data_IF_707088648309
#
_entry.id   IF_707088648309
#
_cell.length_a   1.000
_cell.length_b   1.000
_cell.length_c   1.000
_cell.angle_alpha   90.00
_cell.angle_beta   90.00
_cell.angle_gamma   90.00
#
_symmetry.space_group_name_H-M   'P 1'
#
loop_
_entity.id
_entity.type
_entity.pdbx_description
1 polymer ?
#
# COMPACT_ATOMS: atom_id res chain seq x y z
N UNK A 1 11.44 14.89 30.49
CA UNK A 1 12.57 14.41 29.25
C UNK A 1 11.84 13.25 28.20
N UNK A 2 12.12 13.49 26.79
CA UNK A 2 11.26 13.38 25.52
C UNK A 2 12.01 12.49 25.50
N UNK A 3 11.37 10.74 25.58
CA UNK A 3 12.51 9.78 24.96
C UNK A 3 11.96 10.25 22.95
N UNK A 4 12.67 9.83 22.62
CA UNK A 4 12.66 10.27 21.11
C UNK A 4 11.21 9.32 20.51
N UNK A 5 10.70 10.06 20.19
CA UNK A 5 9.72 9.18 19.24
C UNK A 5 10.09 9.35 17.91
N UNK A 6 11.20 8.21 17.77
CA UNK A 6 11.48 8.31 15.93
C UNK A 6 9.90 7.72 15.16
N UNK A 7 9.04 9.24 14.68
CA UNK A 7 7.76 8.91 13.88
C UNK A 7 9.03 8.27 12.56
N UNK A 8 8.64 7.53 11.63
CA UNK A 8 8.67 7.10 10.53
C UNK A 8 7.77 7.25 9.27
N UNK A 9 7.35 8.23 8.56
CA UNK A 9 6.49 8.72 7.29
C UNK A 9 7.12 8.05 6.19
N UNK A 10 5.85 7.13 6.03
CA UNK A 10 6.03 6.46 4.48
C UNK A 10 4.38 6.82 3.51
N UNK A 11 4.67 7.12 2.65
CA UNK A 11 3.62 7.32 1.51
C UNK A 11 3.27 6.10 0.43
N UNK A 12 2.30 5.40 0.46
CA UNK A 12 1.86 4.25 -0.08
C UNK A 12 0.67 4.26 -1.31
N UNK A 13 0.96 4.06 -2.52
CA UNK A 13 0.27 3.95 -3.31
C UNK A 13 0.09 2.64 -3.37
N UNK A 14 -1.29 2.31 -3.56
CA UNK A 14 -1.90 1.13 -3.01
C UNK A 14 -2.34 0.32 -4.13
N UNK A 15 -1.42 0.44 -5.42
CA UNK A 15 -2.11 -0.10 -6.80
C UNK A 15 -2.58 -1.76 -7.35
N UNK A 16 -3.32 -1.83 -7.96
CA UNK A 16 -4.13 -3.30 -8.01
C UNK A 16 -3.10 -4.23 -8.70
N UNK A 17 -2.09 -3.41 -9.49
CA UNK A 17 -0.88 -4.22 -9.93
C UNK A 17 -0.05 -3.94 -9.22
N UNK A 18 0.57 -3.12 -8.67
CA UNK A 18 1.75 -3.17 -7.87
C UNK A 18 1.46 -1.86 -6.87
N UNK A 19 1.85 -2.19 -5.56
CA UNK A 19 2.15 -1.12 -4.56
C UNK A 19 3.78 -1.15 -4.26
N UNK A 20 3.58 0.66 -4.43
CA UNK A 20 4.89 0.92 -3.97
C UNK A 20 4.84 2.26 -2.49
N UNK A 21 5.79 2.07 -2.04
CA UNK A 21 5.96 2.24 -0.62
C UNK A 21 7.16 3.55 -0.59
N UNK A 22 7.15 5.18 -0.28
CA UNK A 22 7.94 5.76 -0.17
C UNK A 22 8.43 6.06 1.39
N UNK A 23 9.62 6.32 1.23
CA UNK A 23 9.51 6.45 3.03
C UNK A 23 10.87 8.23 2.93
N UNK A 24 10.82 8.74 3.53
CA UNK A 24 11.34 10.09 3.15
C UNK A 24 12.01 10.43 1.73
N UNK A 25 10.90 11.02 1.15
CA UNK A 25 11.08 11.16 -0.47
C UNK A 25 12.01 9.89 -1.34
N UNK A 26 12.16 8.43 -0.65
CA UNK A 26 12.71 7.52 -1.04
C UNK A 26 12.12 6.41 -1.28
N UNK A 27 11.91 5.54 -2.39
CA UNK A 27 11.13 4.77 -2.89
C UNK A 27 11.83 3.72 -2.98
N UNK A 28 11.46 2.63 -1.16
CA UNK A 28 11.73 1.62 -0.34
C UNK A 28 11.06 0.43 -0.80
N UNK A 29 9.87 0.12 -1.35
CA UNK A 29 9.46 -0.71 -2.08
C UNK A 29 8.50 -0.42 -3.25
N UNK A 30 8.87 -1.49 -4.37
CA UNK A 30 8.07 -1.20 -5.55
C UNK A 30 7.59 -2.58 -5.88
N UNK A 31 6.27 -3.34 -5.40
CA UNK A 31 6.64 -4.65 -5.34
C UNK A 31 4.92 -5.18 -6.01
N UNK A 32 4.75 -6.40 -6.31
CA UNK A 32 3.16 -6.89 -7.01
C UNK A 32 2.65 -6.61 -6.03
N UNK A 33 1.42 -6.22 -6.14
CA UNK A 33 0.10 -6.34 -5.20
C UNK A 33 -0.55 -7.77 -5.21
N UNK A 34 0.53 -8.62 -4.83
CA UNK A 34 0.37 -10.25 -5.12
C UNK A 34 0.14 -10.57 -3.62
N UNK A 35 -0.46 -11.62 -2.89
CA UNK A 35 0.15 -12.24 -1.52
C UNK A 35 -0.03 -14.03 -1.77
N UNK A 36 1.03 -14.61 -1.46
CA UNK A 36 0.46 -15.98 -1.20
C UNK A 36 0.42 -16.56 0.22
N UNK A 37 -0.59 -17.06 0.52
CA UNK A 37 -1.22 -17.77 1.53
C UNK A 37 -0.93 -19.86 1.51
N UNK A 38 -0.47 -20.19 2.74
CA UNK A 38 -0.73 -21.49 2.79
C UNK A 38 -2.00 -22.00 2.74
N UNK A 39 -2.65 -22.73 1.91
CA UNK A 39 -4.05 -22.85 1.40
C UNK A 39 -4.71 -23.72 2.82
N UNK A 40 -4.20 -24.41 3.76
CA UNK A 40 -4.44 -25.04 4.57
C UNK A 40 -4.57 -24.03 5.82
N UNK A 41 -3.44 -23.39 6.39
CA UNK A 41 -3.36 -22.75 7.57
C UNK A 41 -3.92 -21.40 7.25
N UNK A 42 -3.83 -20.91 6.13
CA UNK A 42 -4.21 -19.61 5.82
C UNK A 42 -2.72 -18.51 6.12
N UNK A 43 -1.41 -19.39 6.76
CA UNK A 43 -0.67 -18.20 6.79
C UNK A 43 -0.06 -17.55 5.54
N UNK A 44 0.61 -16.46 5.62
CA UNK A 44 1.38 -15.87 4.59
C UNK A 44 2.50 -16.67 5.05
N UNK A 45 2.82 -17.16 3.25
CA UNK A 45 4.03 -17.68 3.04
C UNK A 45 5.06 -16.38 2.20
N UNK A 46 4.55 -15.28 1.16
CA UNK A 46 5.41 -14.52 0.66
C UNK A 46 4.34 -13.69 0.22
N UNK A 47 4.60 -12.69 0.05
CA UNK A 47 4.23 -10.91 -0.23
C UNK A 47 5.60 -10.39 -1.49
N UNK A 48 4.47 -9.47 -2.20
CA UNK A 48 4.90 -9.18 -3.58
C UNK A 48 5.32 -9.59 -4.78
N UNK A 49 6.88 -9.86 -5.43
CA UNK A 49 7.47 -10.58 -6.32
C UNK A 49 7.70 -11.82 -5.61
N UNK A 50 8.00 -12.09 -4.59
CA UNK A 50 8.26 -13.67 -4.23
C UNK A 50 6.50 -14.48 -4.46
N UNK A 51 5.81 -13.72 -3.58
CA UNK A 51 4.46 -14.18 -4.24
C UNK A 51 4.07 -14.77 -5.46
N UNK A 52 4.58 -13.59 -6.34
CA UNK A 52 3.96 -14.07 -8.24
C UNK A 52 4.71 -15.56 -8.36
N UNK A 53 6.09 -15.10 -8.05
CA UNK A 53 6.58 -16.16 -8.40
C UNK A 53 6.25 -17.62 -8.04
N UNK A 54 5.10 -17.79 -6.84
CA UNK A 54 4.67 -18.62 -6.53
C UNK A 54 3.17 -19.60 -7.16
N UNK A 55 2.72 -18.00 -7.71
CA UNK A 55 1.45 -18.03 -8.92
C UNK A 55 1.92 -18.86 -9.81
N UNK A 56 3.01 -18.45 -10.21
CA UNK A 56 3.27 -19.07 -11.83
C UNK A 56 4.19 -20.97 -11.54
N UNK A 57 3.72 -21.29 -10.04
CA UNK A 57 4.35 -22.36 -10.12
C UNK A 57 2.83 -23.41 -9.51
N UNK A 58 1.82 -24.03 -10.12
CA UNK A 58 0.75 -24.67 -9.98
C UNK A 58 1.08 -25.99 -8.87
N UNK A 59 0.77 -25.35 -6.97
CA UNK A 59 1.51 -26.19 -6.04
C UNK A 59 -0.38 -26.08 -5.68
N UNK A 60 -1.33 -27.10 -5.42
CA UNK A 60 -2.51 -26.99 -4.66
C UNK A 60 -2.56 -26.90 -2.88
N UNK A 61 -1.14 -26.57 -2.73
CA UNK A 61 -1.13 -26.32 -1.31
C UNK A 61 -0.76 -24.51 -1.24
N UNK A 62 -0.34 -23.93 -1.77
CA UNK A 62 -0.30 -22.88 -2.34
C UNK A 62 -1.56 -21.55 -3.24
N UNK A 63 -2.22 -20.76 -1.68
CA UNK A 63 -3.43 -19.72 -2.60
C UNK A 63 -2.48 -18.53 -2.66
N UNK A 64 -2.67 -17.96 -4.13
CA UNK A 64 -1.97 -17.17 -4.59
C UNK A 64 -3.41 -15.93 -4.69
N UNK A 65 -3.25 -14.35 -4.11
CA UNK A 65 -4.36 -13.41 -4.36
C UNK A 65 -3.72 -12.37 -4.15
N UNK A 66 -4.91 -11.63 -5.18
CA UNK A 66 -4.47 -10.28 -5.67
C UNK A 66 -5.66 -9.22 -4.68
N UNK A 67 -5.37 -8.73 -3.62
CA UNK A 67 -6.19 -8.11 -2.60
C UNK A 67 -7.24 -7.52 -3.19
N UNK A 68 -6.59 -6.67 -4.23
CA UNK A 68 -6.84 -5.26 -4.93
C UNK A 68 -7.77 -5.67 -6.15
N UNK A 69 -8.54 -5.03 -6.71
CA UNK A 69 -9.27 -5.06 -8.00
C UNK A 69 -10.00 -3.50 -8.18
N UNK A 70 -9.75 -3.28 -9.78
CA UNK A 70 -9.99 -2.20 -9.85
C UNK A 70 -9.90 -0.90 -8.83
N UNK A 71 -8.61 -0.71 -8.19
CA UNK A 71 -8.19 0.00 -7.06
C UNK A 71 -8.93 0.21 -5.41
N UNK A 72 -9.97 -0.85 -5.54
CA UNK A 72 -10.63 -1.51 -4.39
C UNK A 72 -10.11 -2.22 -3.86
N UNK A 73 -10.04 -2.71 -2.75
CA UNK A 73 -10.03 -4.11 -1.51
C UNK A 73 -11.07 -4.78 -1.73
N UNK A 74 -10.72 -6.29 -2.52
CA UNK A 74 -11.71 -7.29 -2.97
C UNK A 74 -11.60 -8.26 -1.66
N UNK A 75 -10.08 -8.16 -0.73
CA UNK A 75 -10.15 -9.15 0.38
C UNK A 75 -9.50 -8.58 1.51
N UNK A 76 -10.20 -8.09 2.29
CA UNK A 76 -9.35 -7.14 3.36
C UNK A 76 -8.59 -8.14 4.31
N UNK A 77 -8.49 -9.24 4.67
CA UNK A 77 -7.49 -10.37 5.48
C UNK A 77 -6.32 -10.13 4.36
N UNK A 78 -6.47 -10.70 3.07
CA UNK A 78 -5.44 -10.41 2.31
C UNK A 78 -4.60 -9.11 1.89
N UNK A 79 -5.36 -8.18 1.98
CA UNK A 79 -4.86 -6.71 1.78
C UNK A 79 -3.89 -6.43 3.12
N UNK A 80 -4.51 -6.74 4.17
CA UNK A 80 -4.19 -5.99 5.60
C UNK A 80 -2.64 -7.25 5.67
N UNK A 81 -2.79 -8.42 5.13
CA UNK A 81 -1.34 -9.34 5.21
C UNK A 81 -0.46 -8.80 4.72
N UNK A 82 -0.58 -7.89 3.26
CA UNK A 82 -0.01 -7.68 2.27
C UNK A 82 0.02 -6.70 2.85
N UNK A 83 0.05 -5.30 3.43
CA UNK A 83 0.49 -4.31 3.61
C UNK A 83 1.26 -4.24 4.58
N UNK A 84 1.16 -5.23 5.92
CA UNK A 84 2.10 -6.05 6.67
C UNK A 84 3.32 -6.03 6.31
N UNK A 85 3.40 -7.32 5.07
CA UNK A 85 4.88 -7.93 4.84
C UNK A 85 5.15 -6.69 4.09
N UNK A 86 4.76 -5.47 3.23
CA UNK A 86 5.33 -4.78 2.68
C UNK A 86 5.64 -3.62 3.52
N UNK A 87 5.64 -2.89 4.52
CA UNK A 87 5.66 -2.16 5.49
C UNK A 87 7.02 -2.55 6.19
N UNK A 88 6.65 -4.27 6.45
CA UNK A 88 7.94 -5.12 6.89
C UNK A 88 9.30 -4.64 6.12
N UNK A 89 9.30 -4.63 4.86
CA UNK A 89 10.28 -4.75 3.79
C UNK A 89 10.45 -3.36 3.72
N UNK A 90 9.92 -1.98 4.02
CA UNK A 90 10.16 -0.51 4.07
C UNK A 90 11.00 -0.16 5.06
N UNK A 91 10.64 -0.96 6.53
CA UNK A 91 11.16 -0.32 7.83
C UNK A 91 12.54 -1.12 8.12
N UNK A 92 12.96 -2.19 6.99
CA UNK A 92 14.35 -2.89 7.43
C UNK A 92 13.87 -4.02 8.42
N UNK A 93 15.00 -5.01 8.52
CA UNK A 93 14.93 -6.16 9.16
C UNK A 93 15.51 -6.17 11.08
N UNK A 94 16.20 -4.59 10.98
CA UNK A 94 16.74 -4.39 12.80
C UNK A 94 16.16 -3.34 12.79
N UNK A 95 15.24 -3.27 13.65
CA UNK A 95 15.19 -2.06 14.70
C UNK A 95 14.62 -2.49 16.13
N UNK A 96 15.07 -2.96 17.04
CA UNK A 96 14.80 -3.22 18.31
C UNK A 96 13.48 -2.25 18.64
N UNK A 97 13.36 -1.08 18.28
CA UNK A 97 11.97 -0.71 18.63
C UNK A 97 11.15 0.05 17.67
N UNK A 98 10.14 -0.51 17.45
CA UNK A 98 9.26 -0.09 15.99
C UNK A 98 9.12 1.26 16.09
N UNK A 99 8.95 2.19 15.07
CA UNK A 99 8.64 3.59 14.83
C UNK A 99 7.67 3.53 15.25
N UNK A 100 7.25 4.94 15.72
CA UNK A 100 5.44 5.15 15.19
C UNK A 100 5.58 5.27 13.26
N UNK A 101 4.16 4.55 13.10
CA UNK A 101 3.97 5.05 11.62
C UNK A 101 3.29 5.76 11.12
N UNK A 102 3.72 6.92 10.61
CA UNK A 102 3.03 8.01 10.22
C UNK A 102 2.61 7.69 8.53
N UNK A 103 1.46 7.23 8.29
CA UNK A 103 1.18 6.41 7.05
C UNK A 103 0.14 7.68 6.03
N UNK A 104 0.35 8.05 4.81
CA UNK A 104 0.03 8.71 3.30
C UNK A 104 -0.83 7.37 2.94
N UNK A 105 -2.09 7.43 2.20
CA UNK A 105 -2.28 6.48 1.53
C UNK A 105 -3.47 6.93 0.47
N UNK A 106 -2.63 6.93 -1.19
CA UNK A 106 -3.67 7.00 -2.53
C UNK A 106 -4.81 6.24 -2.09
N UNK A 107 -5.83 6.79 -2.59
CA UNK A 107 -7.45 6.15 -2.63
C UNK A 107 -7.64 6.86 -3.93
N UNK A 108 -8.01 6.24 -4.90
CA UNK A 108 -9.07 6.32 -6.18
C UNK A 108 -9.83 7.44 -6.15
N UNK A 109 -10.13 8.66 -6.58
CA UNK A 109 -10.96 9.45 -6.03
C UNK A 109 -12.89 8.51 -6.46
N UNK A 110 -12.83 7.64 -7.10
CA UNK A 110 -14.53 6.85 -6.97
C UNK A 110 -14.57 6.42 -5.76
N UNK A 111 -13.46 6.26 -4.57
CA UNK A 111 -14.17 5.43 -3.98
C UNK A 111 -15.05 5.48 -2.95
N UNK A 112 -15.66 4.73 -2.62
CA UNK A 112 -16.83 4.63 -1.06
C UNK A 112 -16.59 5.11 -0.35
N UNK A 113 -17.11 5.18 1.04
CA UNK A 113 -16.58 5.67 2.17
C UNK A 113 -16.21 4.11 3.17
N UNK A 114 -16.94 3.28 2.36
CA UNK A 114 -16.79 1.99 2.95
C UNK A 114 -15.57 1.22 2.40
N UNK A 115 -14.95 1.57 1.45
CA UNK A 115 -13.71 1.76 0.86
C UNK A 115 -12.69 2.04 1.59
N UNK A 116 -12.69 3.38 1.61
CA UNK A 116 -11.70 4.27 2.81
C UNK A 116 -11.57 3.76 3.76
N UNK A 117 -12.63 3.66 4.52
CA UNK A 117 -12.41 2.90 5.86
C UNK A 117 -12.12 1.62 5.69
N UNK A 118 -12.09 1.18 4.82
CA UNK A 118 -11.27 -0.56 4.99
C UNK A 118 -9.94 -0.24 4.54
N UNK A 119 -9.39 0.49 4.23
CA UNK A 119 -8.31 0.43 3.33
C UNK A 119 -7.57 1.69 4.71
N UNK A 120 -7.89 2.54 5.51
CA UNK A 120 -7.48 2.67 6.69
C UNK A 120 -7.50 1.71 7.63
N UNK A 121 -8.51 1.37 8.08
CA UNK A 121 -8.97 0.03 8.73
C UNK A 121 -7.54 -1.19 8.74
N UNK A 122 -7.35 -1.65 7.36
CA UNK A 122 -5.93 -2.35 7.38
C UNK A 122 -5.17 -1.90 7.52
N UNK A 123 -4.77 -0.53 7.24
CA UNK A 123 -3.36 0.30 7.26
C UNK A 123 -2.92 0.39 8.77
N UNK A 124 -4.17 0.80 9.74
CA UNK A 124 -4.11 0.80 11.41
C UNK A 124 -3.57 -0.70 11.49
N UNK A 125 -4.30 -1.91 11.30
CA UNK A 125 -3.85 -3.19 11.39
C UNK A 125 -2.65 -3.28 10.95
N UNK A 126 -2.07 -3.29 9.79
CA UNK A 126 -0.81 -3.08 9.44
C UNK A 126 0.35 -2.47 10.07
N UNK A 127 -0.25 -1.57 11.32
CA UNK A 127 1.26 -0.64 12.00
C UNK A 127 0.80 0.50 12.28
N UNK A 128 -0.18 0.95 11.08
CA UNK A 128 0.05 2.50 10.89
C UNK A 128 -0.70 3.00 12.74
N UNK A 129 0.67 4.58 12.75
CA UNK A 129 -0.70 4.79 13.78
C UNK A 129 -1.21 6.35 13.76
N UNK A 130 -0.77 6.61 12.75
CA UNK A 130 -1.59 7.95 11.97
C UNK A 130 -2.12 7.37 10.77
N UNK A 131 -2.73 7.62 9.70
CA UNK A 131 -3.41 7.19 8.61
C UNK A 131 -4.11 8.41 7.92
N UNK A 132 -3.16 8.89 6.97
CA UNK A 132 -4.36 9.97 6.26
C UNK A 132 -4.48 9.57 4.83
N UNK A 133 -5.25 9.22 4.22
CA UNK A 133 -6.19 9.50 2.89
C UNK A 133 -6.01 10.41 1.87
N UNK A 134 -5.40 10.07 0.71
CA UNK A 134 -5.62 11.68 -0.09
C UNK A 134 -6.12 10.70 -1.45
N UNK A 135 -6.65 11.69 -2.48
CA UNK A 135 -6.85 11.08 -3.88
C UNK A 135 -6.10 11.34 -4.51
N UNK A 136 -5.82 9.97 -5.56
CA UNK A 136 -4.88 9.74 -6.21
C UNK A 136 -4.52 10.63 -6.99
N UNK A 137 -5.87 11.68 -7.68
CA UNK A 137 -5.42 12.83 -8.67
C UNK A 137 -4.79 13.85 -8.28
N UNK A 138 -5.13 14.04 -6.68
CA UNK A 138 -4.79 15.09 -6.17
C UNK A 138 -3.08 15.25 -5.82
N UNK A 139 -2.82 14.05 -5.18
CA UNK A 139 -1.67 13.34 -5.08
C UNK A 139 -0.50 13.29 -6.26
N UNK A 140 -1.06 13.40 -7.47
CA UNK A 140 -0.55 13.81 -8.88
C UNK A 140 -0.28 15.02 -9.14
N UNK A 141 -0.99 15.88 -8.82
CA UNK A 141 -1.14 17.11 -9.18
C UNK A 141 -0.07 17.87 -7.85
N UNK A 142 -0.06 17.09 -6.88
CA UNK A 142 0.86 17.83 -5.65
C UNK A 142 2.24 17.62 -6.52
N UNK A 143 2.06 16.04 -6.61
CA UNK A 143 4.38 15.45 -7.12
C UNK A 143 4.52 16.32 -8.29
N UNK A 144 3.58 16.69 -9.66
CA UNK A 144 3.99 17.71 -10.10
C UNK A 144 4.10 19.13 -10.09
N UNK A 145 3.74 19.72 -8.68
CA UNK A 145 4.02 20.75 -8.62
C UNK A 145 2.91 21.57 -8.64
N UNK A 146 1.60 21.23 -9.22
CA UNK A 146 0.06 21.89 -9.12
C UNK A 146 -0.15 22.74 -7.76
N UNK A 147 -0.66 23.83 -7.68
CA UNK A 147 -1.59 24.35 -6.94
C UNK A 147 -2.86 23.97 -6.43
N UNK A 148 -2.86 22.70 -6.20
CA UNK A 148 -4.26 22.03 -5.93
C UNK A 148 -5.09 23.23 -4.86
N UNK A 149 -4.67 24.21 -4.21
CA UNK A 149 -5.63 24.86 -3.05
C UNK A 149 -5.90 26.49 -3.99
N UNK A 150 -5.44 26.50 -5.63
CA UNK A 150 -5.93 27.72 -6.48
C UNK A 150 -7.26 27.20 -6.89
N UNK A 151 -8.32 28.70 -7.13
CA UNK A 151 -9.69 27.97 -7.56
C UNK A 151 -9.53 28.15 -9.03
N UNK A 152 -8.83 27.21 -9.30
CA UNK A 152 -8.68 27.42 -10.89
C UNK A 152 -8.73 25.39 -11.24
N UNK A 153 -9.49 25.39 -12.76
CA UNK A 153 -10.03 24.02 -12.81
C UNK A 153 -8.61 23.42 -13.57
N UNK A 154 -8.21 22.13 -12.61
CA UNK A 154 -6.62 21.40 -13.16
C UNK A 154 -6.91 20.13 -13.81
N UNK A 155 -6.60 19.69 -15.04
CA UNK A 155 -6.71 18.60 -15.91
C UNK A 155 -5.51 18.05 -15.59
N UNK A 156 -5.12 16.19 -15.20
CA UNK A 156 -4.13 15.65 -14.80
C UNK A 156 -4.62 14.61 -16.14
N UNK A 157 -3.70 14.41 -17.33
CA UNK A 157 -3.83 13.84 -18.46
C UNK A 157 -2.15 11.94 -18.19
N UNK A 158 -2.85 11.22 -17.99
CA UNK A 158 -2.13 10.18 -17.84
C UNK A 158 -2.64 9.12 -18.86
N UNK A 159 -1.37 8.98 -20.00
CA UNK A 159 -1.57 8.43 -21.02
C UNK A 159 -0.44 6.98 -20.79
N UNK A 160 -1.39 6.09 -20.39
CA UNK A 160 -0.09 4.45 -20.07
C UNK A 160 -0.17 3.78 -22.04
N UNK A 161 0.90 3.49 -22.12
CA UNK A 161 1.16 2.78 -23.32
C UNK A 161 0.11 1.22 -23.02
N UNK A 162 -0.59 1.13 -24.25
CA UNK A 162 -0.98 -0.54 -24.09
C UNK A 162 0.20 -1.32 -24.01
N UNK A 163 0.51 -2.24 -22.95
CA UNK A 163 0.96 -3.14 -22.79
C UNK A 163 0.56 -4.84 -23.57
#
# INVERSE_FOLDING_TARGET
>A
MGLFSFTQELAMDLGTANTIITCNDKMVVDEPSVIALDARSEKVLAVGRQAREMYEKTNPNIRTIRPLREGVIADFYAAEQMMRGLIKMASGRKRWFAPSLRMVIGIPSGSTEVEIRAVRDSAEHAGGREVYMVFEPMAAAIGVGMDVLAPEGLSLIHISEPT
#
